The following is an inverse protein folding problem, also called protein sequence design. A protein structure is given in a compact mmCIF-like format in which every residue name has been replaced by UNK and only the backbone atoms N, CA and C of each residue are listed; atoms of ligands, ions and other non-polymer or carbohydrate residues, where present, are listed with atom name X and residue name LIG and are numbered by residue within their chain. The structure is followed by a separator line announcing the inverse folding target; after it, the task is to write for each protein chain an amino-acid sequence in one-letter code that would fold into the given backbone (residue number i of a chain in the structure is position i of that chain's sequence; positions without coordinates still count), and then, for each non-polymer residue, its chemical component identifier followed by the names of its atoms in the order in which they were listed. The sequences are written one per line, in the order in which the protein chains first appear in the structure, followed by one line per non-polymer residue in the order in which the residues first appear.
data_IF_423269289070
#
_entry.id   IF_423269289070
#
_cell.length_a   1.000
_cell.length_b   1.000
_cell.length_c   1.000
_cell.angle_alpha   90.00
_cell.angle_beta   90.00
_cell.angle_gamma   90.00
#
_symmetry.space_group_name_H-M   'P 1'
#
loop_
_entity.id
_entity.type
_entity.pdbx_description
1 polymer ?
#
# COMPACT_ATOMS: atom_id res chain seq x y z
N UNK A 1 -17.79 -1.35 -9.39
CA UNK A 1 -18.03 -0.34 -8.88
C UNK A 1 -16.72 -0.85 -7.68
N UNK A 2 -15.91 0.18 -7.28
CA UNK A 2 -15.01 0.10 -6.64
C UNK A 2 -15.67 0.56 -4.90
N UNK A 3 -14.98 -0.23 -4.04
CA UNK A 3 -15.83 0.77 -2.16
C UNK A 3 -14.50 1.25 -2.12
N UNK A 4 -12.95 1.11 -1.90
CA UNK A 4 -12.13 1.75 -1.37
C UNK A 4 -10.80 2.48 -2.13
N UNK A 5 -11.06 1.66 -3.49
CA UNK A 5 -10.00 2.01 -4.77
C UNK A 5 -10.26 2.33 -5.79
N UNK A 6 -9.93 2.79 -6.84
CA UNK A 6 -10.27 2.93 -8.24
C UNK A 6 -9.11 3.55 -9.13
N UNK A 7 -9.14 3.50 -10.16
CA UNK A 7 -8.16 3.67 -11.54
C UNK A 7 -7.93 4.75 -11.16
N UNK A 8 -8.32 5.65 -10.89
CA UNK A 8 -7.92 7.14 -10.16
C UNK A 8 -7.00 7.34 -9.05
N UNK A 9 -6.84 6.49 -7.94
CA UNK A 9 -6.22 6.39 -6.68
C UNK A 9 -4.82 6.22 -6.89
N UNK A 10 -4.36 7.34 -5.96
CA UNK A 10 -3.06 7.95 -6.30
C UNK A 10 -2.33 7.11 -5.46
N UNK A 11 -1.37 6.00 -5.62
CA UNK A 11 -0.84 5.52 -4.58
C UNK A 11 0.60 5.63 -4.61
N UNK A 12 0.89 5.14 -3.15
CA UNK A 12 2.25 5.86 -2.65
C UNK A 12 3.18 4.63 -2.05
N UNK A 13 3.95 4.21 -2.76
CA UNK A 13 4.85 2.84 -2.30
C UNK A 13 5.76 3.04 -0.76
N UNK A 14 5.58 2.63 0.13
CA UNK A 14 6.80 2.73 0.85
C UNK A 14 7.80 1.39 0.93
N UNK A 15 9.06 1.98 0.57
CA UNK A 15 9.81 0.56 0.72
C UNK A 15 10.01 0.27 -1.12
N UNK A 16 9.62 1.20 -2.22
CA UNK A 16 10.01 0.57 -3.39
C UNK A 16 10.86 0.26 -3.73
N UNK A 17 12.81 1.01 -3.63
CA UNK A 17 13.71 0.59 -3.94
C UNK A 17 14.09 -0.87 -3.59
N UNK A 18 13.53 -1.69 -2.74
CA UNK A 18 13.55 -2.71 -1.92
C UNK A 18 13.02 -3.78 -3.17
N UNK A 19 14.11 -5.06 -3.25
CA UNK A 19 13.31 -6.14 -3.58
C UNK A 19 12.21 -6.42 -4.19
N UNK A 20 10.80 -6.44 -3.06
CA UNK A 20 10.02 -7.04 -3.08
C UNK A 20 9.16 -5.71 -3.29
N UNK A 21 9.40 -4.32 -3.12
CA UNK A 21 8.62 -3.71 -3.27
C UNK A 21 8.56 -2.88 -4.79
N UNK A 22 10.10 -3.40 -5.56
CA UNK A 22 10.02 -2.70 -6.76
C UNK A 22 9.59 -3.31 -7.30
N UNK A 23 9.38 -5.60 -7.02
CA UNK A 23 8.75 -6.03 -7.98
C UNK A 23 7.60 -6.02 -7.96
N UNK A 24 6.87 -6.02 -7.06
CA UNK A 24 5.13 -5.47 -6.69
C UNK A 24 4.85 -4.09 -7.53
N UNK A 25 5.35 -3.09 -7.30
CA UNK A 25 5.53 -2.28 -7.86
C UNK A 25 5.17 -1.97 -9.33
N UNK A 26 5.91 -2.61 -9.68
CA UNK A 26 6.22 -2.82 -11.43
C UNK A 26 4.80 -3.49 -11.64
N UNK A 27 4.37 -4.68 -11.11
CA UNK A 27 3.38 -5.38 -11.63
C UNK A 27 1.72 -4.82 -10.70
N UNK A 28 2.14 -3.82 -10.14
CA UNK A 28 0.77 -3.09 -10.10
C UNK A 28 0.91 -1.82 -11.53
N UNK A 29 1.57 -1.16 -11.24
CA UNK A 29 2.16 -0.20 -12.88
C UNK A 29 1.48 -1.38 -13.58
N UNK A 30 2.20 -1.96 -14.47
CA UNK A 30 1.91 -3.16 -15.19
C UNK A 30 0.29 -3.49 -15.21
N UNK A 31 -0.32 -3.89 -14.12
CA UNK A 31 -1.64 -3.60 -14.48
C UNK A 31 -2.60 -2.50 -14.18
N UNK A 32 -1.92 -1.12 -14.85
CA UNK A 32 -2.60 -0.31 -14.43
C UNK A 32 -3.11 0.96 -13.54
N UNK A 33 -2.35 0.13 -12.44
CA UNK A 33 -2.31 1.29 -11.03
C UNK A 33 -1.55 2.57 -10.98
N UNK A 34 -1.81 3.45 -10.53
CA UNK A 34 -1.57 4.64 -10.39
C UNK A 34 -0.56 5.00 -9.50
N UNK A 35 0.71 4.44 -9.26
CA UNK A 35 1.92 4.70 -8.84
C UNK A 35 2.59 6.02 -9.21
N UNK A 36 2.23 6.88 -7.60
CA UNK A 36 2.81 8.10 -8.13
C UNK A 36 4.01 8.36 -7.52
N UNK A 37 4.49 7.82 -6.83
CA UNK A 37 5.64 8.29 -5.84
C UNK A 37 6.18 7.02 -5.25
N UNK A 38 7.34 6.58 -4.70
CA UNK A 38 7.81 5.64 -3.48
C UNK A 38 8.47 6.71 -2.47
N UNK A 39 8.36 5.77 -1.55
CA UNK A 39 9.33 6.24 0.04
C UNK A 39 10.52 5.30 0.34
N UNK A 40 11.60 5.68 0.24
CA UNK A 40 13.24 4.74 0.51
C UNK A 40 13.58 5.80 1.52
N UNK A 41 13.74 5.80 2.91
CA UNK A 41 14.91 7.00 3.65
C UNK A 41 16.05 6.80 2.87
N UNK A 42 16.80 7.84 2.45
CA UNK A 42 18.05 8.21 2.18
C UNK A 42 18.24 7.97 0.92
N UNK A 43 17.29 7.70 0.18
CA UNK A 43 16.98 8.04 -1.26
C UNK A 43 16.27 9.33 -2.05
N UNK A 44 15.81 9.81 -1.34
CA UNK A 44 14.92 11.29 -1.66
C UNK A 44 15.77 11.79 -2.24
N UNK A 45 15.11 12.28 -4.10
CA UNK A 45 15.49 13.11 -4.67
C UNK A 45 15.55 11.79 -6.28
N UNK A 46 15.77 10.82 -5.65
CA UNK A 46 15.49 9.83 -7.35
C UNK A 46 14.69 9.37 -7.60
N UNK A 47 15.09 8.77 -8.38
CA UNK A 47 13.75 8.15 -9.73
C UNK A 47 13.87 6.84 -9.30
N UNK A 48 12.58 5.81 -9.35
CA UNK A 48 12.64 4.23 -9.50
C UNK A 48 11.20 3.91 -10.24
N UNK A 49 11.22 3.72 -10.89
CA UNK A 49 10.15 2.81 -11.80
C UNK A 49 9.17 4.20 -12.20
N UNK A 50 10.10 5.16 -13.06
CA UNK A 50 9.72 6.19 -13.12
C UNK A 50 8.96 7.01 -12.22
N UNK A 51 8.98 7.02 -11.32
CA UNK A 51 8.49 7.41 -10.69
C UNK A 51 9.17 8.54 -9.10
N UNK A 52 8.92 9.61 -8.74
CA UNK A 52 10.12 10.69 -7.98
C UNK A 52 9.66 9.41 -6.21
N UNK A 53 11.34 9.26 -6.36
CA UNK A 53 11.59 8.51 -4.50
C UNK A 53 11.91 10.11 -3.45
N UNK A 54 10.98 9.78 -2.07
CA UNK A 54 10.65 11.07 -1.43
C UNK A 54 11.48 9.97 0.27
N UNK A 55 12.25 10.76 1.17
CA UNK A 55 12.63 10.10 2.38
C UNK A 55 11.48 9.88 3.44
N UNK A 56 10.02 10.57 3.21
CA UNK A 56 8.89 10.42 4.12
C UNK A 56 7.92 10.13 3.44
N UNK A 57 6.85 9.77 3.81
CA UNK A 57 5.37 10.04 3.57
C UNK A 57 4.99 11.38 3.51
N UNK A 58 5.32 12.27 4.81
CA UNK A 58 5.25 13.37 4.86
C UNK A 58 5.72 15.12 3.39
N UNK A 59 7.10 14.19 3.29
CA UNK A 59 7.67 14.94 1.74
C UNK A 59 7.03 15.08 0.83
N UNK A 60 6.63 13.34 0.58
CA UNK A 60 5.61 12.81 -0.33
C UNK A 60 4.30 13.44 -0.86
N UNK A 61 3.60 13.64 0.48
CA UNK A 61 2.54 14.23 0.38
C UNK A 61 2.37 15.80 0.53
N UNK A 62 3.58 16.75 0.62
CA UNK A 62 3.22 17.92 0.58
C UNK A 62 4.00 18.41 -1.05
N UNK A 63 4.32 17.26 -1.95
CA UNK A 63 4.36 17.68 -3.23
C UNK A 63 3.29 17.02 -4.20
N UNK A 64 2.34 15.98 -3.86
CA UNK A 64 1.72 15.55 -4.45
C UNK A 64 0.39 15.00 -3.23
N UNK A 65 -0.65 14.77 -4.10
CA UNK A 65 -2.05 14.21 -3.43
C UNK A 65 -1.60 12.79 -3.50
N UNK A 66 -2.01 12.28 -2.28
CA UNK A 66 -1.72 10.64 -2.13
C UNK A 66 -3.01 10.17 -1.58
N UNK A 67 -3.52 9.25 -2.02
CA UNK A 67 -5.34 8.39 -1.48
C UNK A 67 -4.84 7.52 -0.78
N UNK A 68 -3.57 6.57 -1.46
CA UNK A 68 -3.17 5.04 -0.90
C UNK A 68 -1.72 4.62 -0.21
N UNK A 69 -1.22 4.35 0.87
CA UNK A 69 0.25 4.26 1.22
C UNK A 69 0.18 2.41 0.89
N UNK A 70 0.76 2.65 -0.05
CA UNK A 70 1.24 0.77 0.45
C UNK A 70 2.79 0.51 0.78
N UNK A 71 2.49 -0.61 1.57
CA UNK A 71 4.16 -0.84 2.51
C UNK A 71 4.15 -2.11 2.31
N UNK A 72 5.54 -2.32 2.03
CA UNK A 72 6.83 -3.66 1.67
C UNK A 72 7.92 -3.12 2.31
N UNK A 73 8.49 -2.91 3.58
CA UNK A 73 9.41 -2.56 4.57
C UNK A 73 9.59 -3.79 5.32
N UNK A 74 10.49 -4.11 5.25
CA UNK A 74 10.72 -4.98 6.65
C UNK A 74 9.77 -5.10 7.49
N UNK A 75 9.45 -6.01 8.42
CA UNK A 75 8.61 -6.29 9.80
C UNK A 75 8.91 -4.89 10.47
N UNK A 76 10.66 -5.00 11.36
CA UNK A 76 10.81 -4.12 12.02
C UNK A 76 10.47 -2.35 11.75
N UNK A 77 10.44 -2.31 11.00
CA UNK A 77 10.00 -0.56 10.39
C UNK A 77 8.55 -0.66 9.44
N UNK A 78 7.77 -2.07 9.66
CA UNK A 78 6.46 -1.66 9.49
C UNK A 78 5.35 -1.10 10.25
N UNK A 79 5.35 -0.91 11.34
CA UNK A 79 5.00 -0.12 12.17
C UNK A 79 5.01 1.35 12.48
N UNK A 80 6.33 1.95 11.67
CA UNK A 80 6.44 3.40 11.95
C UNK A 80 6.22 3.32 10.35
N UNK A 81 6.39 2.71 9.28
CA UNK A 81 5.83 3.43 7.75
C UNK A 81 3.89 3.20 8.14
N UNK A 82 3.29 2.54 8.66
CA UNK A 82 1.89 2.42 9.27
C UNK A 82 1.34 4.05 10.08
N UNK A 83 2.46 4.20 10.89
CA UNK A 83 2.12 5.78 11.68
C UNK A 83 2.43 6.68 10.88
N UNK A 84 3.77 6.64 10.03
CA UNK A 84 3.76 7.92 9.31
C UNK A 84 2.73 8.22 7.91
N UNK A 85 2.22 7.11 7.93
CA UNK A 85 0.96 7.01 6.67
C UNK A 85 -0.36 7.75 7.05
N UNK A 86 -0.62 7.46 8.66
CA UNK A 86 -1.68 7.78 9.22
C UNK A 86 -1.50 9.28 9.93
N UNK A 87 -0.19 9.33 10.68
CA UNK A 87 0.37 10.93 10.59
C UNK A 87 0.30 11.96 9.30
N UNK A 88 0.07 11.26 8.50
CA UNK A 88 0.17 12.08 7.20
C UNK A 88 -1.08 11.87 6.58
N UNK A 89 -2.03 11.73 7.27
CA UNK A 89 -3.92 12.03 6.40
C UNK A 89 -4.12 10.69 5.37
N UNK A 90 -3.17 9.56 5.21
CA UNK A 90 -3.14 9.03 4.31
C UNK A 90 -4.89 7.99 4.57
N UNK A 91 -5.81 8.38 3.51
CA UNK A 91 -7.03 7.67 3.39
C UNK A 91 -7.52 6.01 3.62
N UNK A 92 -6.32 5.30 3.06
CA UNK A 92 -5.94 3.80 2.76
C UNK A 92 -4.68 3.64 2.84
N UNK A 93 -4.47 2.74 3.85
CA UNK A 93 -3.01 1.97 4.35
C UNK A 93 -3.15 0.66 3.81
N UNK A 94 -2.13 0.32 3.11
CA UNK A 94 -2.34 -1.56 2.91
C UNK A 94 -0.89 -2.04 3.25
N UNK A 95 -0.60 -2.53 4.01
CA UNK A 95 0.67 -3.38 4.66
C UNK A 95 0.17 -4.96 4.59
N UNK A 96 1.20 -5.19 3.21
CA UNK A 96 1.90 -6.26 2.66
C UNK A 96 2.48 -6.97 3.92
N UNK A 97 3.45 -6.36 3.91
CA UNK A 97 4.69 -7.00 5.26
C UNK A 97 3.64 -7.63 6.08
N UNK A 98 4.32 -9.12 6.22
CA UNK A 98 4.02 -9.96 7.48
C UNK A 98 5.02 -10.24 8.61
N UNK A 99 4.45 -10.54 9.70
CA UNK A 99 6.05 -10.75 11.05
C UNK A 99 6.08 -9.41 11.68
N UNK A 100 4.69 -8.38 11.46
CA UNK A 100 5.04 -7.42 12.80
C UNK A 100 4.60 -7.42 13.80
N UNK A 101 5.50 -7.60 15.04
CA UNK A 101 5.33 -7.66 16.69
C UNK A 101 3.70 -7.18 16.71
N UNK A 102 2.92 -8.04 17.64
CA UNK A 102 1.85 -7.51 18.27
C UNK A 102 1.78 -6.39 19.10
N UNK A 103 3.13 -6.26 19.62
CA UNK A 103 3.25 -4.81 20.49
C UNK A 103 3.17 -3.54 19.64
N UNK A 104 3.86 -3.51 18.77
CA UNK A 104 4.04 -2.29 17.69
C UNK A 104 2.38 -1.78 17.10
N UNK A 105 2.00 -3.38 16.76
CA UNK A 105 0.41 -3.38 16.08
C UNK A 105 -0.46 -2.54 17.36
N UNK A 106 -0.09 -2.70 18.84
CA UNK A 106 -0.99 -1.88 19.52
C UNK A 106 -0.52 -0.81 19.41
N UNK A 107 0.29 0.16 19.40
CA UNK A 107 0.60 1.22 19.23
C UNK A 107 -0.12 1.93 17.75
N UNK A 108 0.02 1.59 16.62
CA UNK A 108 -0.65 1.46 15.41
C UNK A 108 -1.85 1.24 15.70
N UNK A 109 -2.86 0.81 16.94
CA UNK A 109 -4.29 0.61 16.60
C UNK A 109 -4.88 1.75 17.49
N UNK A 110 -3.51 2.00 18.17
CA UNK A 110 -4.04 3.44 18.98
C UNK A 110 -4.18 4.43 17.90
N UNK A 111 -3.72 4.81 17.20
CA UNK A 111 -3.11 5.95 16.57
C UNK A 111 -3.88 5.99 15.38
N UNK A 112 -5.06 4.48 15.04
CA UNK A 112 -6.03 4.56 13.98
C UNK A 112 -7.18 4.80 14.47
N UNK A 113 -7.48 4.61 15.94
CA UNK A 113 -8.80 4.85 16.54
C UNK A 113 -8.89 6.47 16.82
N UNK A 114 -7.96 7.27 16.48
CA UNK A 114 -8.02 8.53 16.54
C UNK A 114 -8.13 9.27 15.00
N UNK A 115 -7.86 8.71 14.35
CA UNK A 115 -7.72 9.19 12.86
C UNK A 115 -9.10 8.27 11.85
N UNK A 116 -8.66 9.22 10.58
CA UNK A 116 -10.30 8.28 9.57
C UNK A 116 -9.59 7.47 8.56
N UNK A 117 -8.13 7.13 8.82
CA UNK A 117 -7.14 6.11 7.86
C UNK A 117 -7.91 4.93 8.29
N UNK A 118 -7.93 4.45 6.86
CA UNK A 118 -8.41 2.45 7.02
C UNK A 118 -7.04 1.79 6.83
N UNK A 119 -6.62 1.06 7.77
CA UNK A 119 -5.42 -0.41 7.46
C UNK A 119 -6.16 -1.45 7.20
N UNK A 120 -5.53 -1.91 5.80
CA UNK A 120 -5.52 -3.60 5.66
C UNK A 120 -4.31 -4.21 6.00
N UNK A 121 -4.62 -5.10 6.67
CA UNK A 121 -2.81 -5.78 7.00
C UNK A 121 -2.98 -5.36 8.77
N UNK A 122 -1.80 -5.91 9.22
CA UNK A 122 -0.56 -6.23 8.32
C UNK A 122 -0.81 -7.75 7.71
N UNK A 123 0.13 -8.48 7.10
CA UNK A 123 0.11 -9.83 6.56
C UNK A 123 -1.20 -9.86 5.54
N UNK A 124 -1.44 -9.28 4.69
CA UNK A 124 -2.52 -9.10 3.49
C UNK A 124 -1.55 -9.12 2.24
N UNK A 125 -2.72 -9.94 1.20
CA UNK A 125 -2.40 -9.89 -0.04
C UNK A 125 -2.15 -8.67 -0.66
N UNK A 126 -3.49 -8.08 0.03
CA UNK A 126 -3.50 -6.30 -0.55
C UNK A 126 -5.37 -6.46 -1.57
N UNK A 127 -5.53 -5.43 -2.09
CA UNK A 127 -6.94 -4.71 -2.24
C UNK A 127 -6.88 -4.64 -4.02
N UNK A 128 -7.90 -5.59 -4.65
CA UNK A 128 -8.32 -5.26 -6.13
C UNK A 128 -9.20 -4.83 -6.56
N UNK A 129 -9.65 -3.86 -7.51
CA UNK A 129 -10.38 -3.69 -8.44
C UNK A 129 -10.29 -4.14 -10.03
N UNK A 130 -11.19 -5.34 -10.14
CA UNK A 130 -10.50 -5.77 -11.39
C UNK A 130 -11.26 -5.02 -12.46
N UNK A 131 -9.92 -5.10 -13.33
CA UNK A 131 -9.80 -4.10 -14.77
C UNK A 131 -9.47 -2.28 -14.64
N UNK A 132 -9.56 -2.25 -12.91
CA UNK A 132 -8.97 -0.87 -12.82
C UNK A 132 -7.75 -0.41 -11.92
N UNK A 133 -7.76 -1.57 -10.48
CA UNK A 133 -6.29 -1.00 -9.90
C UNK A 133 -5.73 -2.35 -9.02
N UNK A 134 -4.96 -2.54 -9.35
CA UNK A 134 -4.03 -3.81 -8.05
C UNK A 134 -3.39 -2.72 -7.12
N UNK A 135 -3.62 -3.52 -5.80
CA UNK A 135 -2.41 -2.64 -4.72
C UNK A 135 -1.93 -3.73 -3.75
N UNK A 136 -0.65 -4.26 -3.51
CA UNK A 136 -0.27 -5.17 -3.20
C UNK A 136 0.13 -6.77 -4.15
N UNK A 137 -0.08 -7.92 -3.22
CA UNK A 137 1.01 -9.02 -4.15
C UNK A 137 -0.15 -10.30 -5.09
N UNK A 138 -1.52 -9.54 -5.03
CA UNK A 138 -2.53 -10.44 -5.60
C UNK A 138 -2.25 -10.68 -7.38
N UNK A 139 -2.71 -11.79 -7.83
CA UNK A 139 -2.29 -12.01 -9.10
C UNK A 139 -3.43 -11.28 -9.65
N UNK A 140 -3.23 -10.68 -10.48
CA UNK A 140 -3.83 -9.64 -11.62
C UNK A 140 -4.98 -10.27 -12.51
N UNK A 141 -4.56 -11.82 -13.08
CA UNK A 141 -4.86 -12.59 -14.08
C UNK A 141 -5.90 -13.44 -13.59
N UNK A 142 -6.29 -13.77 -12.28
CA UNK A 142 -7.26 -14.84 -11.98
C UNK A 142 -8.68 -13.64 -11.76
N UNK A 143 -8.49 -12.46 -11.48
CA UNK A 143 -9.63 -11.79 -11.06
C UNK A 143 -10.37 -11.06 -12.52
N UNK A 144 -11.50 -11.11 -12.13
CA UNK A 144 -12.28 -10.49 -13.50
C UNK A 144 -13.52 -9.91 -12.97
N UNK A 145 -13.85 -9.29 -13.56
CA UNK A 145 -14.84 -7.87 -13.41
C UNK A 145 -16.45 -8.57 -13.58
N UNK A 146 -17.10 -8.31 -12.43
CA UNK A 146 -18.22 -9.05 -12.29
C UNK A 146 -18.91 -8.09 -10.63
N UNK A 147 -20.43 -8.04 -10.08
CA UNK A 147 -20.88 -7.88 -9.40
C UNK A 147 -20.77 -8.03 -8.12
N UNK A 148 -19.63 -9.44 -7.64
CA UNK A 148 -19.64 -10.00 -6.43
C UNK A 148 -18.24 -9.77 -6.13
N UNK A 149 -18.53 -9.22 -5.19
CA UNK A 149 -17.32 -8.72 -3.46
C UNK A 149 -17.35 -9.60 -3.51
N UNK A 150 -15.45 -9.76 -2.98
CA UNK A 150 -15.26 -11.19 -1.93
C UNK A 150 -14.06 -10.06 -0.57
N UNK A 151 -14.39 -10.27 0.64
CA UNK A 151 -13.90 -9.81 1.92
C UNK A 151 -13.24 -11.75 2.43
N UNK A 152 -11.58 -11.65 2.63
CA UNK A 152 -11.26 -12.68 3.06
C UNK A 152 -10.31 -12.53 3.74
N UNK A 153 -10.01 -13.01 5.50
CA UNK A 153 -9.38 -12.89 5.95
C UNK A 153 -8.30 -13.94 5.99
N UNK A 154 -7.95 -14.65 5.20
CA UNK A 154 -7.15 -15.57 4.59
C UNK A 154 -6.66 -15.61 3.01
N UNK A 155 -5.36 -14.78 3.21
CA UNK A 155 -4.72 -14.66 1.87
C UNK A 155 -4.66 -15.59 0.73
N UNK A 156 -4.29 -17.15 1.02
CA UNK A 156 -4.40 -18.36 0.78
C UNK A 156 -5.98 -18.57 0.05
N UNK A 157 -7.11 -18.15 0.58
CA UNK A 157 -8.25 -18.67 0.26
C UNK A 157 -9.02 -18.35 -0.94
N UNK A 158 -8.22 -16.80 -0.85
CA UNK A 158 -8.83 -15.69 -1.60
C UNK A 158 -8.17 -16.14 -3.10
N UNK A 159 -7.46 -16.97 -3.09
CA UNK A 159 -7.05 -16.90 -4.84
C UNK A 159 -7.27 -18.41 -5.14
N UNK A 160 -8.65 -19.05 -4.06
CA UNK A 160 -9.05 -20.46 -4.67
C UNK A 160 -10.16 -20.06 -5.33
#
# INVERSE_FOLDING_TARGET
MSVLVSKESRILCQGITGSQGSFHAEQCIEYGSNIVAGVTPGKGGSTHLDVPVFNSVAEAKADLEIDVSMIFVPAKFAADAMKSAIESEIGLIVCITEGVPVQDMIEVKAMLNGSDSILLGPNCPGIITPDETKIGIMPGFIHQKGSVGIISRSGTLTYE
#
